data_IF_296127938050
#
_entry.id   IF_296127938050
#
_cell.length_a   1.000
_cell.length_b   1.000
_cell.length_c   1.000
_cell.angle_alpha   90.00
_cell.angle_beta   90.00
_cell.angle_gamma   90.00
#
_symmetry.space_group_name_H-M   'P 1'
#
loop_
_entity.id
_entity.type
_entity.pdbx_description
1 polymer ?
#
# COMPACT_ATOMS: atom_id res chain seq x y z
N UNK A 1 0.36 -0.22 -13.26
CA UNK A 1 1.14 1.00 -12.36
C UNK A 1 1.62 0.65 -11.78
N UNK A 2 1.86 0.21 -10.81
CA UNK A 2 2.95 -0.07 -9.62
C UNK A 2 4.16 -1.07 -9.83
N UNK A 3 3.52 -2.34 -10.34
CA UNK A 3 4.14 -3.64 -10.70
C UNK A 3 5.26 -2.84 -11.89
N UNK A 4 4.67 -2.09 -12.61
CA UNK A 4 6.05 -1.74 -13.82
C UNK A 4 6.58 -0.67 -13.35
N UNK A 5 6.84 -0.25 -12.15
CA UNK A 5 7.62 0.25 -11.45
C UNK A 5 8.54 -0.35 -10.45
N UNK A 6 8.89 -1.48 -10.47
CA UNK A 6 9.81 -2.26 -9.27
C UNK A 6 9.38 -2.02 -8.03
N UNK A 7 8.26 -1.14 -7.85
CA UNK A 7 7.34 -1.33 -6.53
C UNK A 7 6.24 -2.75 -5.89
N UNK A 8 6.98 -2.95 -5.10
CA UNK A 8 6.56 -4.20 -4.67
C UNK A 8 4.87 -3.79 -4.31
N UNK A 9 3.79 -5.06 -4.39
CA UNK A 9 2.36 -4.52 -4.58
C UNK A 9 1.94 -3.87 -3.24
N UNK A 10 2.46 -4.35 -1.83
CA UNK A 10 2.10 -3.81 -0.69
C UNK A 10 2.44 -2.06 -0.59
N UNK A 11 3.69 -1.54 -1.27
CA UNK A 11 4.27 -0.62 -1.26
C UNK A 11 3.26 0.20 -2.02
N UNK A 12 3.03 -0.34 -3.36
CA UNK A 12 1.80 0.38 -4.81
C UNK A 12 0.70 0.77 -3.55
N UNK A 13 0.11 -0.01 -3.32
CA UNK A 13 -1.32 -0.11 -2.44
C UNK A 13 -0.90 0.76 -1.56
N UNK A 14 0.14 0.98 -0.84
CA UNK A 14 0.10 2.27 0.34
C UNK A 14 0.20 3.58 -0.41
N UNK A 15 0.95 3.87 -1.56
CA UNK A 15 1.25 4.88 -2.21
C UNK A 15 0.20 5.21 -2.70
N UNK A 16 -0.90 4.39 -3.52
CA UNK A 16 -1.95 4.67 -4.06
C UNK A 16 -3.55 5.03 -2.71
N UNK A 17 -3.21 4.82 -1.70
CA UNK A 17 -4.30 5.02 -0.65
C UNK A 17 -4.00 6.59 -0.05
N UNK A 18 -2.41 6.67 -0.27
CA UNK A 18 -2.32 7.89 0.61
C UNK A 18 -2.03 9.20 -0.78
N UNK A 19 -2.35 9.05 -2.23
CA UNK A 19 -2.61 9.58 -2.74
C UNK A 19 -4.04 10.09 -3.12
N UNK A 20 -5.30 9.23 -2.23
CA UNK A 20 -6.40 9.62 -2.38
C UNK A 20 -6.38 10.60 -1.68
N UNK A 21 -5.99 9.97 -0.50
CA UNK A 21 -5.76 11.10 0.95
C UNK A 21 -5.34 12.60 0.81
N UNK A 22 -3.96 12.30 0.11
CA UNK A 22 -3.82 14.33 -0.57
C UNK A 22 -4.96 14.54 -1.56
N UNK A 23 -5.41 14.32 -2.44
CA UNK A 23 -6.44 14.61 -3.30
C UNK A 23 -8.35 14.79 -2.63
N UNK A 24 -8.51 13.60 -1.39
CA UNK A 24 -9.81 14.54 -0.42
C UNK A 24 -9.31 15.78 0.04
N UNK A 25 -7.85 15.80 1.23
CA UNK A 25 -7.28 16.81 1.68
C UNK A 25 -7.68 18.40 0.45
N UNK A 26 -7.31 18.07 -0.17
CA UNK A 26 -7.44 19.39 -1.24
C UNK A 26 -8.78 19.62 -1.63
N UNK A 27 -9.52 18.58 -1.66
CA UNK A 27 -11.05 19.00 -2.52
C UNK A 27 -11.77 19.39 -0.90
N UNK A 28 -11.45 19.58 0.41
CA UNK A 28 -11.59 19.95 1.58
C UNK A 28 -10.86 21.20 1.36
N UNK A 29 -9.78 21.65 1.37
CA UNK A 29 -9.65 23.01 0.96
C UNK A 29 -10.11 23.58 0.38
N UNK A 30 -10.62 23.45 -0.55
CA UNK A 30 -11.41 23.84 -1.61
C UNK A 30 -12.90 24.16 -1.54
N UNK A 31 -13.07 23.81 -0.63
CA UNK A 31 -14.79 23.75 -0.02
C UNK A 31 -14.14 24.60 1.20
N UNK A 32 -12.97 25.00 1.93
CA UNK A 32 -13.45 25.85 2.74
C UNK A 32 -12.82 27.10 1.96
N UNK A 33 -12.41 27.06 0.73
CA UNK A 33 -11.48 28.11 0.13
C UNK A 33 -13.13 29.01 -0.52
N UNK A 34 -14.24 28.38 -0.82
CA UNK A 34 -15.35 28.06 -1.20
C UNK A 34 -16.51 29.26 -0.11
N UNK A 35 -16.75 28.22 0.97
CA UNK A 35 -17.36 28.40 2.04
C UNK A 35 -17.02 29.37 2.82
N UNK A 36 -15.71 29.48 2.96
CA UNK A 36 -14.79 30.66 4.14
C UNK A 36 -14.60 29.13 5.28
N UNK A 37 -14.08 29.66 6.51
CA UNK A 37 -13.55 28.92 7.89
C UNK A 37 -15.03 28.50 8.60
N UNK A 38 -14.92 27.58 8.61
CA UNK A 38 -15.81 27.08 9.77
C UNK A 38 -17.25 26.77 9.03
N UNK A 39 -16.70 26.05 7.73
CA UNK A 39 -17.83 26.02 6.93
C UNK A 39 -18.76 24.59 7.34
N UNK A 40 -17.79 23.61 8.04
CA UNK A 40 -18.96 22.41 9.05
C UNK A 40 -19.78 22.66 9.58
N UNK A 41 -19.88 23.95 10.20
CA UNK A 41 -20.66 24.41 11.36
C UNK A 41 -22.40 24.39 10.40
N UNK A 42 -22.29 24.38 9.20
CA UNK A 42 -23.57 25.00 8.11
C UNK A 42 -24.08 23.95 7.89
N UNK A 43 -25.21 23.55 7.83
CA UNK A 43 -26.17 22.54 7.85
C UNK A 43 -25.87 21.55 6.78
N UNK A 44 -25.35 22.28 5.88
CA UNK A 44 -24.51 21.71 4.64
C UNK A 44 -23.01 20.78 4.55
N UNK A 45 -22.35 21.28 5.13
CA UNK A 45 -21.28 21.38 5.27
C UNK A 45 -21.05 20.09 6.16
N UNK A 46 -21.79 19.84 7.50
CA UNK A 46 -21.73 18.63 8.29
C UNK A 46 -21.37 17.24 8.02
N UNK A 47 -22.80 17.13 6.74
CA UNK A 47 -22.66 15.77 6.16
C UNK A 47 -21.32 15.14 5.25
N UNK A 48 -20.91 16.53 4.48
CA UNK A 48 -19.24 16.63 4.34
C UNK A 48 -18.63 16.37 4.61
N UNK A 49 -18.44 16.84 5.90
CA UNK A 49 -17.42 16.83 7.11
C UNK A 49 -17.75 14.93 7.66
N UNK A 50 -18.80 14.94 7.86
CA UNK A 50 -18.90 13.39 8.19
C UNK A 50 -18.44 12.49 7.08
N UNK A 51 -18.54 12.70 6.05
CA UNK A 51 -18.62 12.11 5.07
C UNK A 51 -17.00 11.74 4.67
N UNK A 52 -15.99 12.90 4.95
CA UNK A 52 -14.84 13.05 4.51
C UNK A 52 -14.17 12.43 5.64
N UNK A 53 -14.44 12.49 6.95
CA UNK A 53 -13.90 12.04 7.85
C UNK A 53 -14.07 10.69 8.20
N UNK A 54 -15.13 9.77 7.27
CA UNK A 54 -15.45 8.82 7.19
C UNK A 54 -14.43 7.37 5.89
N UNK A 55 -14.33 8.66 4.92
CA UNK A 55 -13.77 7.99 3.71
C UNK A 55 -12.44 8.25 4.41
N UNK A 56 -11.61 8.92 4.96
CA UNK A 56 -10.65 9.27 5.62
C UNK A 56 -9.83 7.80 6.49
N UNK A 57 -11.08 7.48 7.31
CA UNK A 57 -10.88 6.23 7.99
C UNK A 57 -10.35 4.35 7.02
N UNK A 58 -11.04 4.96 5.87
CA UNK A 58 -11.07 3.68 4.96
C UNK A 58 -9.61 3.90 4.13
N UNK A 59 -8.99 4.83 4.11
CA UNK A 59 -7.49 5.53 3.75
C UNK A 59 -6.21 4.58 4.51
N UNK A 60 -7.04 4.54 5.91
CA UNK A 60 -5.77 3.97 6.26
C UNK A 60 -5.03 2.75 6.23
N UNK A 61 -3.83 2.89 6.14
CA UNK A 61 -2.84 2.21 5.23
C UNK A 61 -1.81 1.61 6.61
N UNK A 62 -2.03 1.55 7.69
CA UNK A 62 -1.44 1.56 8.80
C UNK A 62 -1.48 -0.26 9.12
N UNK A 63 -3.15 -0.75 9.29
CA UNK A 63 -3.47 -2.14 9.05
C UNK A 63 -2.69 -3.00 7.47
N UNK A 64 -2.37 -2.37 6.25
CA UNK A 64 -1.48 -3.16 5.65
C UNK A 64 -0.53 -2.96 6.10
N UNK A 65 0.24 -1.95 6.66
CA UNK A 65 1.71 -1.98 7.09
C UNK A 65 1.93 -2.76 7.72
N UNK A 66 1.19 -3.41 8.92
CA UNK A 66 1.45 -3.68 10.22
C UNK A 66 1.37 -5.44 9.89
N UNK A 67 0.72 -5.39 8.54
CA UNK A 67 0.29 -7.05 8.42
C UNK A 67 1.34 -7.64 7.66
N UNK A 68 1.92 -6.87 6.61
CA UNK A 68 3.22 -6.89 5.57
C UNK A 68 4.20 -6.64 6.56
N UNK A 69 4.67 -6.45 7.92
CA UNK A 69 5.92 -6.57 8.86
C UNK A 69 5.40 -7.58 9.55
N UNK A 70 4.40 -8.59 9.90
CA UNK A 70 4.16 -9.58 10.34
C UNK A 70 4.58 -10.55 10.23
N UNK A 71 4.10 -10.70 8.31
CA UNK A 71 4.50 -11.68 7.55
C UNK A 71 6.02 -11.58 7.14
N UNK A 72 6.53 -10.16 6.99
CA UNK A 72 8.18 -10.33 6.83
C UNK A 72 8.87 -11.34 8.27
N UNK A 73 8.26 -11.01 9.11
CA UNK A 73 8.78 -11.10 10.80
C UNK A 73 9.09 -12.54 10.65
N UNK A 74 7.96 -13.12 10.07
CA UNK A 74 8.14 -15.06 9.94
C UNK A 74 8.61 -15.40 9.37
N UNK A 75 9.05 -14.80 7.80
CA UNK A 75 9.56 -15.48 7.50
C UNK A 75 10.98 -15.33 7.09
N UNK A 76 11.76 -16.62 7.40
CA UNK A 76 13.10 -16.75 7.33
C UNK A 76 13.68 -16.16 6.24
N UNK A 77 14.52 -14.77 6.30
CA UNK A 77 14.84 -14.04 5.14
C UNK A 77 16.21 -14.36 5.12
N UNK A 78 17.29 -15.21 6.23
CA UNK A 78 18.22 -15.38 6.06
C UNK A 78 18.88 -16.74 4.84
N UNK A 79 19.32 -16.37 3.96
CA UNK A 79 20.34 -16.89 2.97
C UNK A 79 20.98 -17.90 3.50
N UNK A 80 20.20 -19.21 4.40
CA UNK A 80 20.95 -20.34 5.20
C UNK A 80 21.02 -21.40 4.02
N UNK A 81 22.41 -21.73 3.73
CA UNK A 81 22.38 -23.19 2.92
C UNK A 81 22.86 -23.04 1.87
N UNK A 82 22.86 -23.98 0.42
CA UNK A 82 23.50 -24.35 -0.63
C UNK A 82 23.02 -23.05 -1.44
N UNK A 83 23.36 -21.86 -1.97
CA UNK A 83 23.01 -20.88 -3.39
C UNK A 83 22.43 -21.88 -4.43
N UNK A 84 23.25 -22.92 -5.05
CA UNK A 84 23.20 -23.29 -5.93
C UNK A 84 22.86 -24.58 -6.06
N UNK A 85 21.66 -24.70 -6.72
CA UNK A 85 21.26 -26.25 -6.83
C UNK A 85 21.55 -27.12 -8.19
N UNK A 86 21.88 -28.26 -8.32
CA UNK A 86 21.55 -28.58 -9.95
C UNK A 86 20.77 -29.55 -10.36
N UNK A 87 20.01 -29.31 -10.35
CA UNK A 87 18.48 -29.86 -11.03
C UNK A 87 18.41 -30.91 -11.83
N UNK A 88 17.83 -32.01 -12.17
CA UNK A 88 18.20 -32.82 -12.99
C UNK A 88 16.47 -32.73 -13.85
N UNK A 89 16.88 -32.63 -15.05
CA UNK A 89 15.69 -32.46 -16.02
C UNK A 89 15.15 -33.88 -16.31
N UNK A 90 13.88 -34.16 -16.34
CA UNK A 90 12.77 -34.69 -16.96
C UNK A 90 13.26 -35.58 -18.12
N UNK A 91 13.54 -34.86 -19.32
CA UNK A 91 14.03 -34.92 -20.57
C UNK A 91 15.94 -35.49 -20.54
N UNK A 92 16.14 -35.60 -19.49
CA UNK A 92 18.08 -35.65 -19.32
C UNK A 92 18.78 -34.65 -19.51
N UNK A 93 20.08 -34.15 -18.60
CA UNK A 93 20.75 -32.92 -18.56
C UNK A 93 20.74 -32.40 -16.98
N UNK A 94 21.45 -31.47 -16.94
CA UNK A 94 21.33 -31.19 -15.22
C UNK A 94 21.17 -29.21 -15.42
N UNK A 95 20.49 -28.50 -15.07
CA UNK A 95 20.16 -27.00 -14.80
C UNK A 95 20.67 -26.65 -13.27
N UNK A 96 21.67 -25.26 -13.36
CA UNK A 96 22.51 -24.69 -12.34
C UNK A 96 20.56 -23.68 -12.14
N UNK A 97 19.85 -23.92 -10.90
CA UNK A 97 19.11 -23.56 -10.20
C UNK A 97 19.61 -22.34 -9.00
N UNK A 98 19.02 -21.14 -8.84
CA UNK A 98 20.01 -20.50 -7.86
C UNK A 98 18.51 -20.00 -6.91
N UNK A 99 18.88 -20.40 -5.54
CA UNK A 99 17.76 -20.17 -4.34
C UNK A 99 18.07 -18.76 -3.96
N UNK A 100 17.35 -17.93 -4.53
CA UNK A 100 16.89 -16.62 -3.60
C UNK A 100 15.97 -16.42 -3.35
N UNK A 101 14.91 -17.31 -2.84
CA UNK A 101 13.49 -17.54 -1.85
C UNK A 101 14.43 -16.65 -0.32
#
# INVERSE_FOLDING_TARGET
MSQMRDLPPIAGAIIWARQIERQMQTYMKRVEDVLGKGWEHYAEGQKLQSESLAFRKKLDTRPAFDAWLQDINRRNMGVGGRLFEIVRLRGGGFQLAVNFD
#
